data_IF_121760773687
#
_entry.id   IF_121760773687
#
_cell.length_a   1.000
_cell.length_b   1.000
_cell.length_c   1.000
_cell.angle_alpha   90.00
_cell.angle_beta   90.00
_cell.angle_gamma   90.00
#
_symmetry.space_group_name_H-M   'P 1'
#
loop_
_entity.id
_entity.type
_entity.pdbx_description
1 polymer ?
#
# COMPACT_ATOMS: atom_id res chain seq x y z
N UNK A 1 -15.62 16.21 5.30
CA UNK A 1 -15.44 15.20 4.98
C UNK A 1 -14.80 14.66 3.43
N UNK A 2 -14.61 15.51 2.77
CA UNK A 2 -13.41 14.97 1.31
C UNK A 2 -12.02 14.31 2.01
N UNK A 3 -11.44 14.96 2.77
CA UNK A 3 -9.54 14.63 3.38
C UNK A 3 -8.84 13.80 3.15
N UNK A 4 -10.34 12.43 3.60
CA UNK A 4 -9.58 11.07 4.03
C UNK A 4 -9.68 9.89 2.79
N UNK A 5 -10.28 10.48 1.52
CA UNK A 5 -10.81 9.89 0.71
C UNK A 5 -10.20 8.87 -0.10
N UNK A 6 -10.18 7.49 -0.02
CA UNK A 6 -9.21 6.35 -0.96
C UNK A 6 -9.61 6.17 -2.11
N UNK A 7 -8.66 5.72 -3.07
CA UNK A 7 -8.97 5.10 -4.23
C UNK A 7 -9.98 3.55 -4.66
N UNK A 8 -10.51 3.43 -4.91
CA UNK A 8 -11.05 1.89 -5.06
C UNK A 8 -12.72 2.05 -4.94
N UNK A 9 -13.43 3.13 -4.86
CA UNK A 9 -15.03 2.78 -4.73
C UNK A 9 -15.61 2.85 -6.08
N UNK A 10 -15.03 1.82 -6.69
CA UNK A 10 -15.59 0.87 -8.08
C UNK A 10 -17.39 1.33 -8.17
N UNK A 11 -17.85 0.69 -6.95
CA UNK A 11 -19.36 1.03 -6.79
C UNK A 11 -19.84 2.59 -7.53
N UNK A 12 -19.52 3.32 -6.43
CA UNK A 12 -19.73 4.55 -7.13
C UNK A 12 -19.27 5.48 -8.50
N UNK A 13 -17.83 4.91 -8.72
CA UNK A 13 -17.63 5.02 -10.12
C UNK A 13 -18.49 4.42 -11.01
N UNK A 14 -19.02 3.23 -11.03
CA UNK A 14 -19.79 2.70 -11.48
C UNK A 14 -21.05 2.97 -12.02
N UNK A 15 -21.60 3.42 -10.99
CA UNK A 15 -23.15 4.34 -11.08
C UNK A 15 -22.96 5.48 -11.89
N UNK A 16 -21.83 6.30 -11.70
CA UNK A 16 -21.81 7.60 -12.05
C UNK A 16 -21.83 7.46 -13.70
N UNK A 17 -20.48 6.33 -14.31
CA UNK A 17 -20.36 6.01 -15.31
C UNK A 17 -21.60 5.75 -16.22
N UNK A 18 -22.54 4.80 -15.55
CA UNK A 18 -24.01 4.63 -15.67
C UNK A 18 -23.60 2.66 -16.17
N UNK A 19 -22.53 2.36 -15.83
CA UNK A 19 -21.93 0.71 -15.78
C UNK A 19 -21.95 0.04 -15.07
N UNK A 20 -21.86 -1.16 -15.37
CA UNK A 20 -21.96 -2.43 -14.53
C UNK A 20 -20.53 -2.54 -14.01
N UNK A 21 -20.37 -2.68 -12.61
CA UNK A 21 -18.92 -3.04 -11.79
C UNK A 21 -17.72 -3.45 -12.21
N UNK A 22 -17.87 -4.46 -12.99
CA UNK A 22 -17.29 -5.40 -13.80
C UNK A 22 -16.87 -4.81 -15.18
N UNK A 23 -17.08 -3.90 -15.51
CA UNK A 23 -17.14 -2.66 -16.98
C UNK A 23 -16.32 -1.81 -16.69
N UNK A 24 -15.94 -1.50 -15.41
CA UNK A 24 -15.38 -0.91 -14.71
C UNK A 24 -13.80 -1.23 -14.75
N UNK A 25 -13.06 -0.68 -15.69
CA UNK A 25 -10.73 -0.59 -15.52
C UNK A 25 -10.40 0.19 -14.45
N UNK A 26 -10.41 -0.41 -13.16
CA UNK A 26 -9.90 0.04 -12.22
C UNK A 26 -8.02 0.28 -11.77
N UNK A 27 -7.60 1.63 -12.63
CA UNK A 27 -6.72 1.54 -12.33
C UNK A 27 -6.44 2.68 -11.01
N UNK A 28 -7.38 3.35 -10.40
CA UNK A 28 -7.03 3.73 -9.11
C UNK A 28 -6.06 3.28 -8.11
N UNK A 29 -7.30 1.77 -7.58
CA UNK A 29 -6.55 0.94 -6.82
C UNK A 29 -5.34 -0.03 -7.72
N UNK A 30 -4.14 -0.07 -6.11
CA UNK A 30 -2.96 -0.62 -6.51
C UNK A 30 -3.16 -1.86 -6.20
N UNK A 31 -4.12 -2.94 -6.52
CA UNK A 31 -4.38 -4.38 -6.44
C UNK A 31 -3.50 -5.07 -7.63
N UNK A 32 -2.88 -6.15 -7.33
CA UNK A 32 -2.23 -7.20 -8.82
C UNK A 32 -3.63 -7.77 -9.59
N UNK A 33 -3.01 -7.53 -10.96
CA UNK A 33 -4.34 -7.97 -11.93
C UNK A 33 -4.18 -9.17 -12.19
N UNK A 34 -2.93 -10.09 -12.12
CA UNK A 34 -2.90 -10.95 -11.78
C UNK A 34 -3.89 -11.97 -10.49
N UNK A 35 -4.72 -12.85 -10.49
CA UNK A 35 -5.09 -14.14 -9.60
C UNK A 35 -4.12 -14.75 -9.21
N UNK A 36 -4.25 -15.50 -8.47
CA UNK A 36 -3.58 -16.50 -7.66
C UNK A 36 -4.57 -17.51 -8.25
N UNK A 37 -4.38 -18.59 -8.73
CA UNK A 37 -5.04 -20.18 -8.77
C UNK A 37 -4.48 -20.81 -8.22
N UNK A 38 -5.93 -20.25 -6.03
CA UNK A 38 -5.19 -20.97 -5.62
C UNK A 38 -6.57 -22.73 -5.55
N UNK A 39 -6.18 -24.04 -5.17
CA UNK A 39 -7.18 -24.67 -5.06
C UNK A 39 -7.85 -24.57 -3.34
N UNK A 40 -8.67 -24.23 -3.13
CA UNK A 40 -9.44 -24.36 -1.97
C UNK A 40 -10.91 -24.57 -2.09
N UNK A 41 -11.26 -25.22 -1.80
CA UNK A 41 -13.03 -25.63 -1.30
C UNK A 41 -13.34 -24.58 -0.02
N UNK A 42 -13.58 -23.42 -0.17
CA UNK A 42 -14.41 -22.96 0.75
C UNK A 42 -15.45 -23.18 1.43
N UNK A 43 -16.47 -24.64 0.74
CA UNK A 43 -17.50 -24.56 1.06
C UNK A 43 -17.29 -26.04 2.52
N UNK A 44 -15.75 -26.76 2.30
CA UNK A 44 -15.52 -27.70 3.20
C UNK A 44 -14.23 -26.88 4.00
N UNK A 45 -14.56 -25.87 4.68
CA UNK A 45 -14.17 -25.21 5.39
C UNK A 45 -14.94 -25.05 6.91
N UNK A 46 -14.38 -25.73 7.96
CA UNK A 46 -15.14 -25.38 9.60
C UNK A 46 -15.00 -23.99 9.42
N UNK A 47 -16.16 -23.55 9.70
CA UNK A 47 -16.66 -21.96 9.86
C UNK A 47 -17.74 -22.11 11.71
N UNK A 48 -17.69 -23.24 12.09
CA UNK A 48 -18.50 -23.49 13.60
C UNK A 48 -17.24 -23.18 14.72
N UNK A 49 -15.88 -23.71 14.14
CA UNK A 49 -15.34 -23.69 15.16
C UNK A 49 -14.97 -22.19 15.12
N UNK A 50 -14.12 -21.77 16.61
CA UNK A 50 -13.39 -20.79 16.29
C UNK A 50 -11.98 -20.55 15.90
N UNK A 51 -11.04 -19.91 14.84
CA UNK A 51 -9.72 -19.85 14.38
C UNK A 51 -8.51 -20.23 15.09
N UNK A 52 -7.77 -20.78 14.54
CA UNK A 52 -6.27 -21.30 15.40
C UNK A 52 -5.23 -20.55 14.02
N UNK A 53 -4.92 -19.86 14.48
CA UNK A 53 -3.81 -19.07 13.93
C UNK A 53 -2.23 -19.62 13.75
N UNK A 54 -2.28 -21.07 14.06
CA UNK A 54 -0.84 -21.04 14.11
C UNK A 54 -0.17 -21.55 13.17
N UNK A 55 -1.28 -22.28 11.80
CA UNK A 55 -1.03 -22.55 10.47
C UNK A 55 -0.35 -21.41 9.91
N UNK A 56 -0.95 -19.92 10.12
CA UNK A 56 -1.25 -18.55 9.35
C UNK A 56 0.21 -18.30 10.09
N UNK A 57 0.53 -18.49 11.03
CA UNK A 57 1.67 -17.68 11.76
C UNK A 57 3.03 -18.38 11.09
N UNK A 58 3.19 -19.50 10.94
CA UNK A 58 3.97 -19.98 10.47
C UNK A 58 3.74 -20.30 8.82
N UNK A 59 3.03 -19.77 7.97
CA UNK A 59 3.25 -19.21 6.87
C UNK A 59 3.98 -18.19 6.57
N UNK A 60 3.39 -16.97 7.60
CA UNK A 60 4.11 -15.60 7.36
C UNK A 60 5.73 -15.75 7.70
N UNK A 61 5.85 -16.26 8.97
CA UNK A 61 7.09 -16.85 9.34
C UNK A 61 8.17 -17.55 8.12
N UNK A 62 7.56 -17.73 7.70
CA UNK A 62 8.59 -18.74 6.93
C UNK A 62 8.33 -17.53 5.35
N UNK A 63 7.71 -17.31 5.42
CA UNK A 63 7.54 -15.98 3.90
C UNK A 63 8.57 -14.75 4.12
N UNK A 64 8.54 -14.25 5.44
CA UNK A 64 9.15 -12.87 5.51
C UNK A 64 10.58 -13.26 6.51
N UNK A 65 10.76 -14.48 6.72
CA UNK A 65 12.20 -15.07 7.19
C UNK A 65 12.11 -14.54 8.65
N UNK A 66 11.45 -14.80 9.72
CA UNK A 66 11.21 -13.81 10.69
C UNK A 66 10.47 -15.23 11.80
N UNK A 67 10.84 -14.64 13.07
CA UNK A 67 10.32 -15.73 13.89
C UNK A 67 8.72 -15.24 14.24
N UNK A 68 7.47 -16.51 14.72
CA UNK A 68 6.20 -16.15 15.18
C UNK A 68 6.43 -15.38 16.13
N UNK A 69 7.21 -15.56 17.01
CA UNK A 69 7.49 -14.67 18.26
C UNK A 69 7.26 -12.96 18.02
N UNK A 70 7.84 -12.77 16.38
CA UNK A 70 8.32 -11.24 15.94
C UNK A 70 6.69 -10.72 14.83
N UNK A 71 5.92 -11.29 14.88
CA UNK A 71 4.47 -11.00 13.94
C UNK A 71 3.09 -11.11 15.36
N UNK A 72 2.67 -9.97 14.84
CA UNK A 72 1.35 -9.72 15.35
C UNK A 72 0.65 -9.29 13.86
N UNK A 73 -0.57 -9.97 13.51
CA UNK A 73 -2.31 -10.23 12.71
C UNK A 73 -2.76 -8.93 13.11
N UNK A 74 -3.58 -8.37 12.15
CA UNK A 74 -4.81 -7.69 12.43
C UNK A 74 -5.63 -7.49 11.42
N UNK A 75 -6.98 -7.21 11.55
CA UNK A 75 -8.25 -7.65 10.52
C UNK A 75 -7.92 -6.46 9.30
N UNK A 76 -6.72 -6.58 8.74
CA UNK A 76 -6.15 -5.21 7.37
C UNK A 76 -5.25 -4.14 8.04
N UNK A 77 -4.70 -3.72 6.94
CA UNK A 77 -3.21 -2.97 7.86
C UNK A 77 -3.77 -1.43 8.54
N UNK A 78 -4.76 -1.32 8.01
CA UNK A 78 -5.84 0.11 8.50
C UNK A 78 -5.31 -0.45 10.11
N UNK A 79 -6.56 -1.49 10.58
CA UNK A 79 -6.44 -1.66 11.96
C UNK A 79 -5.09 -1.87 12.73
N UNK A 80 -4.58 -2.36 11.70
CA UNK A 80 -2.62 -2.42 12.25
C UNK A 80 -1.82 -1.23 12.84
N UNK A 81 -2.58 -0.58 11.34
CA UNK A 81 -1.98 1.12 11.76
C UNK A 81 -2.55 1.78 13.24
N UNK A 82 -4.34 1.80 12.96
CA UNK A 82 -4.63 3.10 14.23
C UNK A 82 -4.34 1.37 15.54
N UNK A 83 -4.35 0.68 15.93
CA UNK A 83 -3.79 -0.29 16.63
C UNK A 83 -2.49 0.50 17.57
N UNK A 84 -1.52 0.36 16.31
CA UNK A 84 -0.05 0.69 16.61
C UNK A 84 -0.42 2.02 17.36
N UNK A 85 -1.11 3.31 17.05
CA UNK A 85 -0.54 4.53 17.18
C UNK A 85 -1.24 4.52 18.85
N UNK A 86 -2.35 3.57 19.14
CA UNK A 86 -3.35 3.63 20.46
C UNK A 86 -2.35 3.00 21.07
N UNK A 87 -0.79 1.87 20.65
CA UNK A 87 -0.79 1.47 21.73
C UNK A 87 0.79 2.04 22.20
N UNK A 88 1.27 2.87 21.35
CA UNK A 88 2.58 3.44 21.43
C UNK A 88 2.29 4.56 22.32
N UNK A 89 1.08 5.48 22.19
CA UNK A 89 0.94 6.60 23.64
C UNK A 89 1.29 7.80 23.48
N UNK A 90 2.81 8.02 22.23
CA UNK A 90 3.73 8.82 22.45
C UNK A 90 3.14 10.02 21.64
N UNK A 91 3.64 11.18 21.88
CA UNK A 91 3.19 12.74 21.96
C UNK A 91 3.19 13.60 20.75
N UNK A 92 5.02 13.20 19.83
CA UNK A 92 4.72 13.44 18.37
C UNK A 92 5.14 12.37 17.49
N UNK A 93 4.02 13.06 16.69
CA UNK A 93 4.41 12.03 15.16
C UNK A 93 4.71 12.46 13.70
N UNK A 94 6.05 11.99 13.42
CA UNK A 94 6.58 12.79 12.33
C UNK A 94 6.94 11.50 11.14
N UNK A 95 5.71 12.22 10.14
CA UNK A 95 5.65 11.73 8.60
C UNK A 95 6.15 12.22 7.90
N UNK A 96 6.91 11.27 6.90
CA UNK A 96 7.48 11.39 5.87
C UNK A 96 6.32 11.43 4.37
N UNK A 97 5.29 12.34 4.09
CA UNK A 97 4.66 13.19 3.29
C UNK A 97 4.92 13.45 1.68
N UNK A 98 4.53 12.84 1.29
CA UNK A 98 2.99 12.37 0.93
C UNK A 98 2.71 10.97 1.47
N UNK A 99 2.05 10.55 2.50
CA UNK A 99 2.05 9.04 2.67
C UNK A 99 0.72 8.88 2.62
N UNK A 100 0.47 7.47 2.82
CA UNK A 100 -0.97 6.84 3.22
C UNK A 100 -1.79 7.74 4.21
N UNK A 101 -3.34 8.42 3.87
CA UNK A 101 -3.79 8.81 4.41
C UNK A 101 -4.13 8.27 6.06
N UNK A 102 -4.20 7.11 6.08
CA UNK A 102 -4.40 6.66 7.36
C UNK A 102 -3.74 7.13 8.84
N UNK A 103 -2.21 7.33 8.65
CA UNK A 103 -1.39 7.37 9.28
C UNK A 103 -1.47 9.28 9.90
N UNK A 104 -1.84 10.43 9.36
CA UNK A 104 -2.68 11.32 9.38
C UNK A 104 -3.54 11.59 10.52
N UNK A 105 -4.19 10.32 9.61
CA UNK A 105 -5.65 10.50 10.59
C UNK A 105 -5.68 9.44 11.75
N UNK A 106 -4.78 8.31 11.84
CA UNK A 106 -4.62 7.76 13.35
C UNK A 106 -4.14 9.03 14.01
N UNK A 107 -2.59 9.10 13.91
CA UNK A 107 -2.03 10.25 14.70
C UNK A 107 -3.01 11.61 15.20
N UNK A 108 -4.37 11.99 14.36
CA UNK A 108 -5.14 12.85 15.22
C UNK A 108 -5.83 12.38 15.45
N UNK A 109 -6.78 11.11 15.41
CA UNK A 109 -7.70 10.40 16.38
C UNK A 109 -7.13 10.25 17.23
N UNK A 110 -5.41 9.95 17.72
CA UNK A 110 -5.00 9.40 19.30
C UNK A 110 -4.35 10.35 19.75
N UNK A 111 -4.22 11.77 19.16
CA UNK A 111 -3.89 13.34 19.92
C UNK A 111 -2.62 13.16 19.95
N UNK A 112 -1.63 12.36 18.68
CA UNK A 112 -0.30 12.81 18.13
C UNK A 112 -0.03 14.34 18.06
N UNK A 113 1.36 14.97 18.11
CA UNK A 113 1.40 16.29 17.70
C UNK A 113 2.35 16.20 16.52
N UNK A 114 1.92 16.42 15.20
CA UNK A 114 2.39 15.89 13.83
C UNK A 114 3.19 16.79 13.08
N UNK A 115 3.80 15.77 12.87
CA UNK A 115 5.22 16.94 11.70
C UNK A 115 5.11 16.19 10.54
N UNK A 116 4.98 16.60 9.25
CA UNK A 116 5.30 16.16 8.05
C UNK A 116 6.29 16.65 7.50
N UNK A 117 7.29 15.76 6.96
CA UNK A 117 8.26 16.41 5.84
C UNK A 117 8.12 16.02 4.54
N UNK A 118 8.07 16.72 3.95
CA UNK A 118 8.09 16.71 2.79
C UNK A 118 9.35 16.19 1.80
N UNK A 119 9.36 14.85 1.62
CA UNK A 119 10.20 13.50 1.08
C UNK A 119 10.85 13.95 -0.09
N UNK A 120 9.82 14.82 -1.22
CA UNK A 120 10.25 15.29 -1.92
C UNK A 120 11.16 16.88 -2.26
N UNK A 121 11.10 17.12 -1.25
CA UNK A 121 11.98 18.50 -1.17
C UNK A 121 13.62 18.16 -0.38
N UNK A 122 13.05 17.56 0.91
CA UNK A 122 14.18 17.38 1.98
C UNK A 122 14.13 15.92 2.82
N UNK A 123 14.38 14.99 2.69
CA UNK A 123 14.59 13.54 3.56
C UNK A 123 15.43 13.92 4.93
N UNK A 124 16.67 14.75 4.60
CA UNK A 124 17.29 15.03 5.76
C UNK A 124 17.07 16.13 6.96
N UNK A 125 15.99 16.75 6.88
CA UNK A 125 14.98 17.37 7.98
C UNK A 125 15.46 16.86 9.49
N UNK A 126 15.70 17.85 10.05
CA UNK A 126 15.70 17.45 11.62
C UNK A 126 14.24 16.31 12.13
N UNK A 127 14.40 15.70 12.60
CA UNK A 127 12.94 14.80 13.24
C UNK A 127 13.62 15.18 15.23
N UNK A 128 12.38 15.45 16.39
CA UNK A 128 12.10 15.55 17.54
C UNK A 128 12.76 14.23 18.33
N UNK A 129 13.80 14.11 18.85
CA UNK A 129 14.10 12.81 19.76
C UNK A 129 13.03 12.43 20.37
N UNK A 130 12.74 10.98 20.40
CA UNK A 130 11.80 9.84 20.32
C UNK A 130 10.51 10.40 19.43
N UNK A 131 10.27 11.26 18.74
CA UNK A 131 9.26 11.05 17.85
C UNK A 131 9.03 9.56 17.15
N UNK A 132 7.75 9.27 17.20
CA UNK A 132 7.05 8.27 15.97
C UNK A 132 7.64 8.17 14.45
N UNK A 133 8.24 7.81 13.97
CA UNK A 133 8.72 8.02 12.85
C UNK A 133 7.89 7.19 11.58
N UNK A 134 7.09 7.50 10.38
CA UNK A 134 6.45 7.06 9.98
C UNK A 134 6.92 7.08 8.18
N UNK A 135 7.53 5.95 8.08
CA UNK A 135 8.19 5.54 6.35
C UNK A 135 7.69 4.69 5.44
N UNK A 136 7.14 5.21 4.45
CA UNK A 136 6.53 4.43 3.30
C UNK A 136 7.68 3.91 2.30
N UNK A 137 7.28 2.28 2.54
CA UNK A 137 8.90 1.92 1.64
C UNK A 137 8.56 0.56 0.42
N UNK A 138 8.29 0.35 -0.68
CA UNK A 138 8.22 1.58 -1.44
C UNK A 138 6.78 2.46 -1.31
N UNK A 139 7.48 3.56 -1.73
CA UNK A 139 6.65 4.76 -0.88
C UNK A 139 5.38 5.33 -2.01
N UNK A 140 4.51 5.62 -0.96
CA UNK A 140 3.14 5.89 -1.37
C UNK A 140 3.37 7.71 -1.64
N UNK A 141 2.77 7.67 -2.99
CA UNK A 141 2.01 7.63 -4.15
C UNK A 141 2.75 7.53 -5.24
N UNK A 142 3.80 7.88 -5.24
CA UNK A 142 5.17 7.24 -6.25
C UNK A 142 5.91 6.27 -6.87
N UNK A 143 5.82 5.19 -5.44
CA UNK A 143 6.00 3.88 -6.33
C UNK A 143 7.70 4.06 -5.84
N UNK A 144 8.30 4.90 -5.86
CA UNK A 144 9.98 4.87 -5.35
C UNK A 144 10.28 4.10 -4.38
N UNK A 145 11.48 3.31 -4.34
CA UNK A 145 11.93 2.78 -3.88
C UNK A 145 13.27 3.31 -2.96
N UNK A 146 13.55 4.25 -1.70
CA UNK A 146 14.16 5.48 -0.88
C UNK A 146 15.36 3.67 -0.50
N UNK A 147 16.32 4.08 -0.59
CA UNK A 147 18.16 4.17 0.21
C UNK A 147 17.32 4.31 1.57
N UNK A 148 16.74 3.96 2.69
CA UNK A 148 16.62 4.53 4.02
C UNK A 148 17.70 4.29 4.86
N UNK A 149 19.02 3.93 5.09
CA UNK A 149 19.75 2.96 5.71
C UNK A 149 20.21 4.49 6.64
N UNK A 150 20.61 5.72 6.11
CA UNK A 150 21.30 6.57 6.42
C UNK A 150 20.19 7.21 7.77
N UNK A 151 18.87 7.36 6.87
CA UNK A 151 17.57 7.78 8.06
C UNK A 151 17.51 6.91 8.87
N UNK A 152 17.60 5.65 8.65
CA UNK A 152 17.14 4.42 10.14
C UNK A 152 18.18 4.66 11.03
N UNK A 153 19.74 4.76 10.25
CA UNK A 153 20.70 5.25 11.30
C UNK A 153 20.80 6.81 12.14
N UNK A 154 19.90 7.58 11.38
CA UNK A 154 19.57 8.92 11.65
C UNK A 154 18.34 9.06 13.44
N UNK A 155 17.44 8.21 13.02
CA UNK A 155 16.19 8.11 13.47
C UNK A 155 16.59 7.25 14.93
N UNK A 156 17.46 6.59 14.73
CA UNK A 156 18.14 5.69 15.72
C UNK A 156 18.35 6.53 17.14
N UNK A 157 19.45 6.75 16.47
CA UNK A 157 20.87 8.20 16.97
C UNK A 157 19.27 9.07 17.60
N UNK A 158 18.37 9.68 17.17
CA UNK A 158 17.29 10.37 17.57
C UNK A 158 16.48 9.47 18.81
N UNK A 159 16.84 8.68 19.07
CA UNK A 159 15.88 7.09 19.69
C UNK A 159 14.28 6.78 19.12
N UNK A 160 14.06 7.48 18.03
CA UNK A 160 12.54 7.62 17.80
C UNK A 160 12.06 6.28 17.61
N UNK A 161 11.24 5.58 18.10
CA UNK A 161 10.18 4.93 17.12
C UNK A 161 9.81 4.88 15.99
N UNK A 162 10.03 3.44 15.21
CA UNK A 162 9.73 3.98 13.62
C UNK A 162 9.29 2.64 13.21
N UNK A 163 8.19 3.11 11.81
CA UNK A 163 7.28 2.06 11.78
C UNK A 163 8.13 2.85 9.77
N UNK A 164 8.25 1.45 9.34
CA UNK A 164 8.40 1.62 7.77
C UNK A 164 7.23 0.46 7.28
N UNK A 165 6.08 0.77 6.32
CA UNK A 165 5.41 0.51 5.66
C UNK A 165 5.57 -0.14 4.63
N UNK A 166 6.23 -1.28 4.56
CA UNK A 166 6.64 -2.36 3.29
C UNK A 166 5.70 -3.01 2.58
N UNK A 167 4.43 -2.23 2.50
CA UNK A 167 3.06 -2.89 2.17
C UNK A 167 3.34 -3.24 0.20
N UNK A 168 3.82 -2.69 0.05
CA UNK A 168 3.92 -2.47 -1.87
C UNK A 168 5.51 -3.74 -2.04
N UNK A 169 6.70 -3.97 -1.04
CA UNK A 169 7.57 -4.45 -1.01
C UNK A 169 7.49 -5.90 -2.15
N UNK A 170 6.61 -6.55 -2.15
CA UNK A 170 6.38 -8.00 -2.67
C UNK A 170 6.98 -7.67 -4.24
N UNK A 171 6.56 -6.19 -4.84
CA UNK A 171 6.44 -6.39 -6.26
C UNK A 171 8.05 -6.06 -6.83
N UNK A 172 8.82 -5.53 -5.45
CA UNK A 172 10.20 -5.07 -5.88
C UNK A 172 11.23 -5.96 -5.80
N UNK A 173 12.34 -5.72 -6.00
CA UNK A 173 13.76 -6.62 -5.74
C UNK A 173 14.40 -6.08 -4.50
N UNK A 174 13.81 -5.07 -3.29
CA UNK A 174 14.67 -4.39 -2.73
C UNK A 174 14.16 -5.80 -1.60
N UNK A 175 15.36 -5.50 -0.60
CA UNK A 175 15.54 -6.35 0.66
C UNK A 175 14.33 -5.24 1.73
N UNK A 176 13.75 -6.51 2.60
CA UNK A 176 13.28 -5.48 3.49
C UNK A 176 13.83 -5.16 4.90
N UNK A 177 13.06 -4.35 5.35
CA UNK A 177 13.81 -3.36 7.00
C UNK A 177 13.91 -4.67 7.72
N UNK A 178 13.44 -6.16 8.02
CA UNK A 178 13.49 -7.18 9.04
C UNK A 178 14.96 -7.57 9.32
N UNK A 179 15.50 -7.20 8.26
CA UNK A 179 17.18 -7.36 8.75
C UNK A 179 17.81 -6.52 9.88
N UNK A 180 16.95 -5.26 10.32
CA UNK A 180 17.32 -4.83 11.19
C UNK A 180 16.34 -4.55 12.89
N UNK A 181 15.77 -5.83 12.89
CA UNK A 181 14.94 -6.22 13.90
C UNK A 181 15.79 -7.24 15.22
N UNK A 182 17.10 -7.66 14.55
CA UNK A 182 17.78 -7.39 15.97
C UNK A 182 18.97 -6.47 16.03
N UNK A 183 19.03 -5.34 15.78
CA UNK A 183 19.37 -4.15 16.19
C UNK A 183 19.06 -3.04 16.74
N UNK A 184 17.82 -2.86 16.42
CA UNK A 184 16.88 -1.96 16.94
C UNK A 184 15.18 -2.13 17.70
N UNK A 185 15.15 -2.49 18.80
CA UNK A 185 13.75 -2.72 19.53
C UNK A 185 12.85 -1.66 19.27
N UNK A 186 12.69 -0.58 18.81
CA UNK A 186 11.79 0.30 18.42
C UNK A 186 11.37 0.55 17.19
N UNK A 187 11.80 -0.51 16.41
CA UNK A 187 11.68 -1.04 14.98
C UNK A 187 10.32 -1.90 14.94
N UNK A 188 9.42 -1.21 13.92
CA UNK A 188 7.58 -1.82 13.49
C UNK A 188 7.71 -1.65 12.15
N UNK A 189 7.51 -2.81 11.58
CA UNK A 189 7.35 -3.14 10.04
C UNK A 189 5.97 -3.41 9.63
N UNK A 190 5.40 -2.73 9.12
CA UNK A 190 4.05 -3.03 8.29
C UNK A 190 3.99 -3.62 7.18
N UNK A 191 3.48 -5.16 6.98
CA UNK A 191 3.39 -5.73 5.85
C UNK A 191 2.11 -5.82 5.54
N UNK A 192 1.47 -6.17 3.91
CA UNK A 192 0.46 -6.36 3.17
C UNK A 192 0.48 -7.06 2.55
N UNK A 193 -0.52 -8.42 2.93
CA UNK A 193 -0.54 -9.43 2.30
C UNK A 193 -1.81 -9.11 1.16
N UNK A 194 -2.28 -8.08 0.70
CA UNK A 194 -3.39 -7.73 0.20
C UNK A 194 -3.22 -6.85 -1.20
N UNK A 195 -2.66 -6.35 -1.48
CA UNK A 195 -2.64 -5.60 -2.50
C UNK A 195 -1.19 -7.10 -4.04
N UNK A 196 -0.19 -7.70 -3.26
CA UNK A 196 0.45 -8.36 -4.63
C UNK A 196 -0.22 -9.80 -4.55
N UNK A 197 -1.09 -10.41 -3.88
CA UNK A 197 -1.44 -11.52 -3.55
C UNK A 197 -3.67 -11.07 -4.35
N UNK A 198 -3.85 -10.01 -5.09
CA UNK A 198 -4.97 -10.21 -5.63
C UNK A 198 -6.43 -10.22 -4.30
N UNK A 199 -5.74 -9.58 -3.42
CA UNK A 199 -6.94 -10.22 -2.05
C UNK A 199 -7.02 -8.97 -1.20
N UNK A 200 -8.00 -7.53 -2.18
CA UNK A 200 -8.06 -6.77 -1.17
C UNK A 200 -9.17 -7.04 -0.51
N UNK A 201 -9.96 -7.99 -0.95
CA UNK A 201 -11.55 -8.15 0.66
C UNK A 201 -10.85 -9.23 1.50
N UNK A 202 -9.21 -9.73 0.97
CA UNK A 202 -8.98 -10.20 2.46
C UNK A 202 -8.16 -9.63 3.70
N UNK A 203 -9.04 -10.03 4.73
CA UNK A 203 -8.29 -8.76 5.67
C UNK A 203 -7.33 -8.71 6.77
N UNK A 204 -6.14 -9.14 6.05
CA UNK A 204 -4.65 -9.52 7.37
C UNK A 204 -4.12 -8.17 6.76
N UNK A 205 -3.66 -7.67 7.60
CA UNK A 205 -1.99 -7.11 7.98
C UNK A 205 -1.35 -7.52 8.84
N UNK A 206 -0.20 -7.12 8.85
CA UNK A 206 0.85 -7.76 9.69
C UNK A 206 1.85 -6.66 10.22
N UNK A 207 1.78 -6.39 11.42
CA UNK A 207 2.74 -6.14 12.36
C UNK A 207 4.50 -6.69 12.29
N UNK A 208 5.29 -6.58 11.94
CA UNK A 208 6.55 -7.45 12.68
C UNK A 208 7.73 -6.39 13.78
N UNK A 209 8.33 -6.98 14.55
CA UNK A 209 8.90 -6.15 15.18
C UNK A 209 9.30 -7.08 16.40
N UNK A 210 10.25 -6.54 17.47
CA UNK A 210 10.89 -7.59 18.76
C UNK A 210 9.67 -8.10 19.83
N UNK A 211 10.45 -9.09 19.97
CA UNK A 211 9.34 -10.35 20.69
C UNK A 211 8.76 -9.45 21.74
N UNK A 212 8.96 -8.45 22.29
CA UNK A 212 8.97 -7.75 23.25
C UNK A 212 7.24 -7.00 23.07
N UNK A 213 7.96 -6.26 21.75
CA UNK A 213 7.05 -5.47 21.30
C UNK A 213 5.56 -5.94 20.98
N UNK A 214 5.72 -7.48 20.28
CA UNK A 214 4.77 -8.03 19.85
C UNK A 214 3.44 -8.61 21.29
N UNK A 215 4.78 -8.74 21.91
CA UNK A 215 3.33 -9.24 23.25
C UNK A 215 2.79 -8.31 24.19
N UNK A 216 3.52 -7.10 24.23
CA UNK A 216 2.97 -5.64 24.44
C UNK A 216 1.92 -5.24 23.51
N UNK A 217 1.83 -5.62 22.58
CA UNK A 217 0.65 -5.70 21.31
C UNK A 217 -0.61 -6.74 21.62
N UNK A 218 -0.05 -7.59 21.50
CA UNK A 218 -0.82 -8.64 22.17
C UNK A 218 -2.45 -8.32 23.31
N UNK A 219 -1.48 -7.96 24.16
CA UNK A 219 -2.20 -7.82 25.49
C UNK A 219 -3.53 -7.16 25.37
N UNK A 220 -3.76 -6.42 23.86
CA UNK A 220 -5.10 -5.26 24.22
C UNK A 220 -5.49 -5.88 22.73
N UNK A 221 -5.44 -7.04 21.91
CA UNK A 221 -6.04 -7.24 20.56
C UNK A 221 -6.98 -8.34 21.21
N UNK A 222 -8.33 -8.17 20.63
CA UNK A 222 -8.77 -9.28 20.93
C UNK A 222 -8.74 -10.86 20.36
N UNK A 223 -9.59 -12.04 21.18
CA UNK A 223 -9.15 -12.91 20.24
C UNK A 223 -9.94 -13.54 18.85
N UNK A 224 -9.74 -14.13 18.05
CA UNK A 224 -10.11 -14.16 16.94
C UNK A 224 -10.63 -13.30 15.80
N UNK A 225 -9.78 -11.76 15.73
CA UNK A 225 -9.95 -11.02 14.86
C UNK A 225 -10.06 -11.61 13.12
N UNK A 226 -9.63 -12.40 12.53
CA UNK A 226 -8.93 -12.95 11.40
C UNK A 226 -10.31 -13.81 10.93
N UNK A 227 -10.75 -14.12 9.80
CA UNK A 227 -11.69 -14.98 9.50
C UNK A 227 -11.15 -16.42 9.03
N UNK A 228 -11.65 -17.51 9.71
CA UNK A 228 -11.11 -18.65 8.62
C UNK A 228 -11.06 -18.54 7.31
N UNK A 229 -11.75 -18.41 6.43
CA UNK A 229 -11.60 -17.75 5.19
C UNK A 229 -10.33 -17.35 4.77
N UNK A 230 -10.03 -15.60 5.19
CA UNK A 230 -8.77 -14.76 5.30
C UNK A 230 -8.00 -16.12 5.49
N UNK A 231 -7.60 -16.76 6.94
CA UNK A 231 -6.59 -17.44 7.18
C UNK A 231 -6.39 -18.28 5.81
N UNK A 232 -7.40 -18.94 5.87
CA UNK A 232 -6.85 -20.13 4.68
C UNK A 232 -6.39 -19.81 3.08
N UNK A 233 -7.10 -18.64 2.65
CA UNK A 233 -6.52 -17.91 1.85
C UNK A 233 -5.11 -17.84 1.42
N UNK A 234 -4.59 -17.10 3.07
CA UNK A 234 -3.12 -16.76 3.65
C UNK A 234 -2.56 -17.52 3.27
N UNK A 235 -2.54 -18.68 3.52
CA UNK A 235 -2.10 -20.05 3.93
C UNK A 235 -1.71 -20.52 2.99
N UNK A 236 -2.23 -20.96 1.70
CA UNK A 236 -2.19 -21.53 0.65
C UNK A 236 -1.55 -20.37 -0.54
N UNK A 237 -1.82 -18.65 -0.50
CA UNK A 237 -1.41 -18.08 -1.15
C UNK A 237 -0.08 -17.64 -1.08
N UNK A 238 0.48 -17.63 0.33
CA UNK A 238 1.85 -17.48 1.14
C UNK A 238 2.61 -18.66 0.29
N UNK A 239 2.58 -20.11 -0.12
CA UNK A 239 2.91 -21.51 -0.69
C UNK A 239 3.59 -21.15 -2.14
N UNK A 240 2.34 -20.44 -2.29
CA UNK A 240 2.24 -20.52 -4.07
C UNK A 240 3.81 -19.75 -4.95
N UNK A 241 4.68 -20.19 -4.60
CA UNK A 241 6.15 -19.79 -5.53
C UNK A 241 5.84 -19.72 -6.73
N UNK A 242 5.04 -20.23 -7.75
CA UNK A 242 5.04 -19.88 -9.47
C UNK A 242 4.14 -18.52 -9.70
N UNK A 243 3.22 -18.30 -8.53
CA UNK A 243 2.17 -17.20 -8.38
C UNK A 243 3.36 -16.30 -8.32
N UNK A 244 3.94 -16.06 -7.47
CA UNK A 244 5.20 -14.59 -6.89
C UNK A 244 5.61 -14.60 -7.81
N UNK A 245 6.51 -15.46 -8.74
CA UNK A 245 7.27 -15.00 -9.77
C UNK A 245 7.07 -14.56 -11.02
N UNK A 246 5.36 -15.09 -11.27
CA UNK A 246 4.81 -14.60 -12.51
C UNK A 246 4.54 -13.23 -12.22
N UNK A 247 3.95 -13.20 -10.98
CA UNK A 247 3.18 -11.90 -10.76
C UNK A 247 4.08 -10.76 -10.37
N UNK A 248 5.11 -10.86 -10.29
CA UNK A 248 6.48 -9.89 -10.69
C UNK A 248 7.49 -9.69 -11.93
N UNK A 249 7.09 -10.93 -12.95
CA UNK A 249 8.07 -10.68 -13.66
C UNK A 249 6.49 -9.85 -14.78
N UNK A 250 5.38 -10.36 -14.91
CA UNK A 250 4.50 -9.17 -15.74
C UNK A 250 4.13 -8.17 -14.61
N UNK A 251 3.81 -7.61 -13.76
CA UNK A 251 4.29 -6.55 -13.63
C UNK A 251 5.26 -5.68 -13.66
N UNK A 252 6.65 -6.20 -13.79
CA UNK A 252 7.91 -5.12 -14.01
C UNK A 252 7.85 -5.40 -15.85
N UNK A 253 7.26 -6.34 -16.38
CA UNK A 253 7.02 -6.03 -17.97
C UNK A 253 5.23 -4.77 -18.14
N UNK A 254 4.57 -4.50 -17.62
CA UNK A 254 3.62 -4.29 -17.54
C UNK A 254 3.78 -2.53 -17.63
N UNK A 255 4.51 -2.57 -16.08
CA UNK A 255 5.42 -0.87 -15.73
C UNK A 255 6.08 -0.18 -17.04
N UNK A 256 6.94 -1.09 -17.54
CA UNK A 256 7.43 -0.04 -18.49
C UNK A 256 6.61 -0.11 -19.52
N UNK A 257 5.55 -1.13 -19.94
CA UNK A 257 4.64 -0.99 -21.24
C UNK A 257 3.62 0.98 -20.25
N UNK A 258 3.40 0.47 -19.48
CA UNK A 258 2.61 1.56 -18.86
C UNK A 258 3.43 3.42 -18.85
N UNK A 259 4.53 2.95 -18.91
CA UNK A 259 5.45 4.45 -18.52
C UNK A 259 6.12 4.92 -19.91
N UNK A 260 6.44 3.81 -21.14
CA UNK A 260 6.05 3.82 -22.50
C UNK A 260 4.86 4.36 -23.27
N UNK A 261 3.84 4.22 -22.83
CA UNK A 261 2.19 4.32 -23.08
C UNK A 261 2.34 6.13 -22.40
N UNK A 262 2.50 6.29 -21.55
CA UNK A 262 2.33 7.51 -20.51
C UNK A 262 3.15 8.47 -21.92
N UNK A 263 4.74 8.27 -21.60
CA UNK A 263 5.53 9.09 -22.25
C UNK A 263 4.77 10.00 -23.74
N UNK A 264 3.86 9.16 -24.86
CA UNK A 264 3.20 9.21 -25.98
C UNK A 264 2.44 10.47 -25.83
N UNK A 265 2.00 11.06 -24.69
CA UNK A 265 0.66 12.05 -24.39
C UNK A 265 1.86 13.49 -23.92
N UNK A 266 1.10 14.37 -24.78
CA UNK A 266 1.88 15.94 -24.67
C UNK A 266 0.97 16.67 -23.01
N UNK A 267 0.34 16.23 -22.64
CA UNK A 267 -0.57 16.31 -21.35
C UNK A 267 -0.33 15.55 -20.08
N UNK A 268 1.10 15.06 -20.21
CA UNK A 268 1.55 14.89 -19.37
C UNK A 268 2.87 15.19 -19.31
N UNK A 269 3.21 15.94 -18.11
CA UNK A 269 4.33 16.96 -17.42
C UNK A 269 5.55 15.79 -17.30
N UNK A 270 5.09 15.16 -16.30
CA UNK A 270 6.22 13.98 -15.48
C UNK A 270 5.79 12.85 -15.21
N UNK A 271 6.61 11.82 -14.93
CA UNK A 271 5.68 10.61 -15.07
C UNK A 271 7.31 10.44 -13.67
N UNK A 272 7.19 10.09 -12.39
CA UNK A 272 7.86 9.75 -11.45
C UNK A 272 8.30 8.03 -12.06
N UNK A 273 9.44 8.02 -11.31
CA UNK A 273 10.08 6.55 -11.48
C UNK A 273 9.46 5.68 -10.52
N UNK A 274 9.30 4.54 -11.07
CA UNK A 274 8.33 3.54 -10.16
C UNK A 274 8.53 2.38 -10.06
N UNK A 275 9.08 1.47 -8.56
CA UNK A 275 9.90 0.07 -8.32
C UNK A 275 8.51 -0.87 -7.93
N UNK A 276 7.15 -0.55 -7.79
CA UNK A 276 5.91 -0.98 -7.43
C UNK A 276 5.09 -1.58 -8.72
N UNK A 277 3.37 -1.20 -8.70
CA UNK A 277 2.84 -1.51 -9.03
C UNK A 277 2.17 -0.56 -9.71
N UNK A 278 2.62 0.93 -9.57
CA UNK A 278 1.88 1.80 -9.75
C UNK A 278 2.56 3.41 -10.08
N UNK A 279 2.43 4.18 -10.99
CA UNK A 279 2.98 5.60 -11.39
C UNK A 279 2.65 6.43 -10.60
N UNK A 280 3.55 7.71 -10.51
CA UNK A 280 2.67 9.00 -9.92
C UNK A 280 3.15 9.96 -11.11
N UNK A 281 2.22 10.38 -11.79
CA UNK A 281 2.02 11.44 -13.10
C UNK A 281 1.65 12.82 -12.44
N UNK A 282 2.44 13.69 -12.75
CA UNK A 282 1.87 14.97 -12.71
C UNK A 282 1.31 15.45 -14.21
N UNK A 283 0.51 16.09 -14.32
CA UNK A 283 -0.31 16.50 -15.66
C UNK A 283 0.01 18.07 -15.73
N UNK A 284 0.06 18.23 -17.44
CA UNK A 284 0.39 19.74 -17.72
C UNK A 284 -0.66 20.81 -17.68
N UNK A 285 -1.55 20.98 -18.32
CA UNK A 285 -2.87 21.92 -18.19
C UNK A 285 -4.12 21.55 -17.88
N UNK A 286 -4.22 20.10 -17.70
CA UNK A 286 -5.41 19.34 -17.00
C UNK A 286 -5.39 19.05 -15.93
N UNK A 287 -6.08 19.21 -15.18
CA UNK A 287 -6.59 18.76 -13.71
C UNK A 287 -7.02 17.66 -13.54
N UNK A 288 -6.47 16.69 -12.83
CA UNK A 288 -6.54 14.97 -12.35
C UNK A 288 -8.59 14.84 -11.84
N UNK A 289 -9.19 16.03 -11.50
CA UNK A 289 -10.46 15.23 -11.72
C UNK A 289 -11.37 15.54 -13.08
N UNK A 290 -10.54 16.56 -13.43
CA UNK A 290 -11.34 17.09 -15.42
C UNK A 290 -10.91 16.03 -16.17
N UNK A 291 -9.52 14.96 -16.04
CA UNK A 291 -9.05 14.28 -16.81
C UNK A 291 -10.04 12.69 -16.30
N UNK A 292 -10.50 12.43 -15.41
CA UNK A 292 -11.15 11.74 -14.24
C UNK A 292 -12.60 11.87 -14.86
N UNK A 293 -12.86 12.63 -15.48
CA UNK A 293 -14.48 13.07 -16.09
C UNK A 293 -14.09 12.83 -17.64
N UNK A 294 -13.46 13.13 -18.30
CA UNK A 294 -13.08 13.04 -19.64
C UNK A 294 -12.66 11.28 -19.67
N UNK A 295 -12.36 10.31 -18.84
CA UNK A 295 -12.30 8.47 -19.22
C UNK A 295 -13.16 8.28 -18.26
N UNK A 296 -14.32 9.18 -18.13
CA UNK A 296 -15.79 8.77 -17.72
C UNK A 296 -16.29 7.47 -18.81
N UNK A 297 -16.59 7.97 -19.89
CA UNK A 297 -16.83 7.57 -20.99
C UNK A 297 -16.49 5.90 -21.35
N UNK A 298 -15.17 6.08 -21.05
CA UNK A 298 -14.45 5.10 -21.23
C UNK A 298 -14.25 3.88 -20.58
N UNK A 299 -15.20 4.15 -19.05
CA UNK A 299 -15.33 3.35 -17.66
C UNK A 299 -13.86 3.47 -17.61
N UNK A 300 -13.19 4.00 -17.45
CA UNK A 300 -11.98 4.22 -16.29
C UNK A 300 -11.71 5.14 -15.35
N UNK A 301 -11.20 4.16 -14.29
CA UNK A 301 -11.13 5.02 -13.02
C UNK A 301 -9.74 5.41 -12.65
N UNK A 302 -9.42 6.30 -12.50
CA UNK A 302 -7.75 6.67 -12.12
C UNK A 302 -7.87 7.12 -10.29
N UNK A 303 -6.76 7.80 -10.18
CA UNK A 303 -6.52 7.74 -8.85
C UNK A 303 -5.99 9.67 -8.96
N UNK A 304 -7.21 10.62 -8.49
CA UNK A 304 -6.69 12.08 -7.66
C UNK A 304 -5.90 11.97 -6.78
N UNK A 305 -4.90 12.55 -7.04
CA UNK A 305 -3.45 12.60 -5.78
C UNK A 305 -3.67 13.90 -5.25
N UNK A 306 -4.92 14.91 -5.58
CA UNK A 306 -4.85 16.03 -5.05
C UNK A 306 -5.04 16.62 -3.55
N UNK A 307 -5.22 15.14 -2.52
CA UNK A 307 -5.39 15.17 -1.02
C UNK A 307 -4.34 14.59 -0.97
N UNK A 308 -3.32 14.78 -1.32
CA UNK A 308 -2.02 13.67 -0.75
C UNK A 308 -1.64 15.31 -0.31
N UNK A 309 -0.59 15.50 0.85
CA UNK A 309 0.02 16.70 1.26
C UNK A 309 1.25 16.71 0.33
N UNK A 310 1.50 18.00 -0.02
CA UNK A 310 2.57 18.05 -1.04
C UNK A 310 2.02 18.09 -2.25
N UNK A 311 1.12 17.44 -2.34
CA UNK A 311 0.79 17.61 -4.14
C UNK A 311 -0.39 18.23 -4.60
N UNK A 312 -0.45 18.39 -5.36
CA UNK A 312 -1.06 19.80 -6.43
C UNK A 312 -2.48 18.98 -6.96
N UNK A 313 -3.43 19.46 -7.15
CA UNK A 313 -4.69 18.92 -8.53
C UNK A 313 -4.25 18.70 -9.72
N UNK A 314 -2.60 18.55 -9.96
CA UNK A 314 -2.68 18.16 -11.61
C UNK A 314 -2.01 16.49 -11.30
N UNK A 315 -1.79 16.19 -10.12
CA UNK A 315 -1.05 15.19 -9.41
C UNK A 315 -1.93 13.84 -9.91
N UNK A 316 -2.42 12.55 -10.44
CA UNK A 316 -2.88 11.49 -10.65
C UNK A 316 -1.81 10.25 -10.74
N UNK A 317 -2.20 9.12 -9.67
CA UNK A 317 -1.45 8.03 -10.02
C UNK A 317 -2.76 6.90 -10.43
N UNK A 318 -1.72 5.85 -11.61
CA UNK A 318 -2.66 4.91 -12.63
C UNK A 318 -1.48 3.62 -11.52
N UNK A 319 -2.60 2.84 -11.33
CA UNK A 319 -2.05 1.49 -11.37
C UNK A 319 -1.44 0.65 -12.40
N UNK A 320 -0.60 -0.07 -12.07
CA UNK A 320 -0.10 -1.10 -13.53
C UNK A 320 -0.94 -2.42 -13.91
N UNK A 321 -1.41 -2.23 -14.47
CA UNK A 321 -2.58 -3.47 -14.77
C UNK A 321 -2.49 -4.48 -15.97
N UNK A 322 -3.51 -5.19 -16.67
CA UNK A 322 -3.39 -6.09 -17.59
C UNK A 322 -2.95 -5.25 -19.13
N UNK A 323 -2.44 -5.77 -19.92
CA UNK A 323 -1.73 -5.21 -21.13
C UNK A 323 -3.06 -4.09 -21.88
N UNK A 324 -4.39 -5.29 -21.97
CA UNK A 324 -5.20 -5.04 -22.37
C UNK A 324 -5.67 -3.60 -21.79
N UNK A 325 -5.78 -3.62 -20.43
CA UNK A 325 -6.35 -2.37 -19.53
C UNK A 325 -5.12 -0.98 -19.79
N UNK A 326 -3.95 -1.15 -20.45
CA UNK A 326 -3.33 -0.39 -20.52
C UNK A 326 -3.28 0.32 -22.19
N UNK A 327 -3.69 -0.60 -23.09
CA UNK A 327 -4.05 -0.08 -24.63
C UNK A 327 -5.70 0.11 -24.53
N UNK A 328 -6.35 0.23 -23.57
CA UNK A 328 -7.32 0.46 -23.68
C UNK A 328 -7.10 2.32 -22.88
N UNK A 329 -6.63 2.22 -22.08
CA UNK A 329 -6.01 3.36 -21.61
C UNK A 329 -5.43 4.58 -22.60
N UNK A 330 -4.34 3.97 -23.09
CA UNK A 330 -3.63 4.35 -24.69
C UNK A 330 -4.87 5.06 -25.86
N UNK A 331 -5.90 4.48 -25.74
CA UNK A 331 -6.78 4.47 -26.77
C UNK A 331 -7.69 5.85 -26.30
N UNK A 332 -8.21 5.82 -25.32
CA UNK A 332 -8.87 6.83 -23.98
C UNK A 332 -7.87 8.22 -24.35
N UNK A 333 -6.72 7.62 -24.07
CA UNK A 333 -5.92 8.97 -23.79
C UNK A 333 -5.50 9.37 -25.35
N UNK A 334 -5.63 8.68 -26.25
CA UNK A 334 -5.67 9.29 -27.82
C UNK A 334 -6.35 9.89 -28.08
N UNK A 335 -7.93 10.11 -27.58
CA UNK A 335 -9.23 10.25 -28.10
C UNK A 335 -9.13 12.19 -27.00
N UNK A 336 -8.69 12.14 -25.72
CA UNK A 336 -8.80 12.78 -25.05
C UNK A 336 -7.64 14.40 -25.27
N UNK A 337 -6.54 13.81 -26.27
CA UNK A 337 -5.24 14.56 -26.85
C UNK A 337 -6.09 15.42 -27.71
N UNK A 338 -7.10 14.89 -28.29
CA UNK A 338 -7.75 15.99 -29.28
C UNK A 338 -8.12 16.86 -29.02
N UNK A 339 -8.60 17.14 -27.70
CA UNK A 339 -9.87 17.92 -27.11
C UNK A 339 -8.68 18.82 -26.03
N UNK A 340 -7.88 18.64 -25.58
CA UNK A 340 -6.71 19.46 -24.70
C UNK A 340 -5.47 19.81 -25.79
#
# INVERSE_FOLDING_TARGET
MKEFQHGGDVKSFARKAKCQVKEVIDLSSNINFLKPKLDIDFNSLDISSYPNYDKLYKAISKHYNVMKSQIELYNGGSSAIFKLFENLKLKHCTIYSPAYLEYKKAAQNFGYEIELINRFKDMKKEVKKGSFVIFVNPSTPDAKCYNINELLNFWIKKECTILIDESFLEFTDYESTTKYLGKYDKLYILKSMTKFYSSAGIRVGTIISSKENIIKLREKEPMWKISTFDMNYLIEVLKYKKFYKKAKKRNKENLKLLCSTLEKHSFIKMIHQSEANYILVKLKDIKAKELQEKLLPYKIMIRDCSNFDFLGKKHIRIAVKSKKSIELLNKAFEDIAKCI
#
